data_IF_614529844362
#
_entry.id   IF_614529844362
#
_cell.length_a   1.000
_cell.length_b   1.000
_cell.length_c   1.000
_cell.angle_alpha   90.00
_cell.angle_beta   90.00
_cell.angle_gamma   90.00
#
_symmetry.space_group_name_H-M   'P 1'
#
loop_
_entity.id
_entity.type
_entity.pdbx_description
1 polymer ?
#
# COMPACT_ATOMS: atom_id res chain seq x y z
N UNK A 1 23.74 19.32 -13.07
CA UNK A 1 23.19 18.70 -12.27
C UNK A 1 23.48 18.95 -10.82
N UNK A 2 22.55 19.57 -9.72
CA UNK A 2 22.62 19.92 -8.99
C UNK A 2 22.27 18.99 -7.73
N UNK A 3 23.19 18.19 -7.49
CA UNK A 3 22.90 16.96 -6.16
C UNK A 3 23.42 17.56 -5.12
N UNK A 4 21.57 17.93 -4.39
CA UNK A 4 21.62 18.31 -2.99
C UNK A 4 22.20 17.22 -2.03
N UNK A 5 23.30 17.58 -1.57
CA UNK A 5 24.05 17.27 -0.55
C UNK A 5 23.09 17.28 1.17
N UNK A 6 22.54 16.36 1.40
CA UNK A 6 21.65 16.37 2.44
C UNK A 6 22.49 16.13 3.81
N UNK A 7 24.11 15.70 3.20
CA UNK A 7 24.67 15.05 4.59
C UNK A 7 24.93 15.96 6.11
N UNK A 8 24.74 17.56 6.03
CA UNK A 8 24.60 18.06 6.94
C UNK A 8 23.27 18.11 7.83
N UNK A 9 21.71 17.33 7.03
CA UNK A 9 21.12 16.85 7.78
C UNK A 9 21.32 15.66 8.88
N UNK A 10 22.03 14.70 8.39
CA UNK A 10 21.99 13.91 9.05
C UNK A 10 22.61 13.57 10.49
N UNK A 11 23.56 14.90 10.11
CA UNK A 11 24.56 15.12 11.97
C UNK A 11 24.18 15.32 12.96
N UNK A 12 22.92 15.84 13.29
CA UNK A 12 22.27 15.94 14.26
C UNK A 12 21.17 15.83 14.74
N UNK A 13 20.68 14.50 13.73
CA UNK A 13 19.37 14.33 13.73
C UNK A 13 19.06 12.45 14.34
N UNK A 14 18.84 12.39 15.34
CA UNK A 14 18.79 10.95 16.09
C UNK A 14 17.41 10.60 15.21
N UNK A 15 17.17 9.11 14.96
CA UNK A 15 16.05 8.72 14.33
C UNK A 15 16.26 8.67 13.11
N UNK A 16 16.41 9.69 12.10
CA UNK A 16 16.34 9.54 10.62
C UNK A 16 16.99 8.28 9.60
N UNK A 17 17.14 7.35 10.36
CA UNK A 17 17.40 6.18 9.68
C UNK A 17 16.57 5.61 8.84
N UNK A 18 15.39 5.45 9.42
CA UNK A 18 14.23 5.03 8.88
C UNK A 18 13.66 5.99 7.37
N UNK A 19 13.90 6.87 7.87
CA UNK A 19 13.27 7.92 6.23
C UNK A 19 14.55 7.99 4.82
N UNK A 20 15.84 8.12 5.13
CA UNK A 20 16.84 7.56 4.58
C UNK A 20 16.40 6.44 3.74
N UNK A 21 16.44 4.94 4.64
CA UNK A 21 16.20 3.57 4.11
C UNK A 21 14.91 4.10 3.09
N UNK A 22 13.65 4.78 3.67
CA UNK A 22 12.55 4.54 2.67
C UNK A 22 12.90 5.58 1.56
N UNK A 23 13.74 6.49 1.49
CA UNK A 23 13.93 7.15 0.57
C UNK A 23 14.94 6.19 -0.78
N UNK A 24 15.93 5.80 -0.06
CA UNK A 24 16.80 4.62 -0.69
C UNK A 24 15.98 3.22 -1.42
N UNK A 25 14.97 2.96 -0.82
CA UNK A 25 14.29 1.96 -1.54
C UNK A 25 13.66 2.77 -2.22
N UNK A 26 13.00 3.81 -2.41
CA UNK A 26 12.07 4.64 -3.53
C UNK A 26 13.02 4.89 -4.81
N UNK A 27 14.44 4.89 -4.54
CA UNK A 27 15.14 5.13 -5.36
C UNK A 27 15.59 4.05 -5.76
N UNK A 28 15.74 2.65 -5.34
CA UNK A 28 15.80 1.48 -5.85
C UNK A 28 15.00 0.93 -6.72
N UNK A 29 13.42 1.47 -6.55
CA UNK A 29 12.32 0.96 -6.97
C UNK A 29 12.58 1.33 -8.48
N UNK A 30 12.89 2.83 -8.48
CA UNK A 30 13.01 3.20 -10.09
C UNK A 30 13.83 2.53 -10.65
N UNK A 31 14.75 2.45 -10.60
CA UNK A 31 15.86 1.06 -11.01
C UNK A 31 16.05 0.31 -11.87
N UNK A 32 15.04 -1.10 -11.19
CA UNK A 32 14.78 -2.09 -11.57
C UNK A 32 13.55 -2.10 -12.51
N UNK A 33 14.22 -2.79 -13.49
CA UNK A 33 13.28 -3.12 -14.72
C UNK A 33 11.56 -3.71 -14.26
N UNK A 34 10.96 -2.37 -14.13
CA UNK A 34 9.37 -2.43 -14.09
C UNK A 34 8.71 -3.82 -14.35
N UNK A 35 8.94 -5.26 -14.47
CA UNK A 35 8.04 -5.93 -15.14
C UNK A 35 7.65 -6.54 -13.31
N UNK A 36 6.53 -7.17 -13.83
CA UNK A 36 5.18 -6.53 -14.89
C UNK A 36 5.28 -4.98 -14.21
N UNK A 37 4.11 -3.94 -15.55
CA UNK A 37 4.09 -2.79 -15.77
C UNK A 37 2.79 -2.87 -14.66
N UNK A 38 2.11 -2.06 -14.12
CA UNK A 38 1.09 -1.82 -13.10
C UNK A 38 1.07 -0.22 -13.24
N UNK A 39 -0.42 0.07 -12.91
CA UNK A 39 -0.97 1.52 -12.39
C UNK A 39 -1.66 0.87 -10.77
N UNK A 40 -1.77 2.11 -10.54
CA UNK A 40 -2.06 2.52 -8.82
C UNK A 40 -3.51 3.69 -9.58
N UNK A 41 -5.02 2.97 -8.68
CA UNK A 41 -5.89 4.20 -9.18
C UNK A 41 -6.22 4.23 -7.65
N UNK A 42 -6.92 5.50 -7.66
CA UNK A 42 -7.63 6.18 -6.77
C UNK A 42 -9.14 5.70 -7.21
N UNK A 43 -10.54 5.12 -6.91
CA UNK A 43 -11.41 5.03 -7.21
C UNK A 43 -12.84 5.71 -6.29
N UNK A 44 -12.15 6.88 -5.44
CA UNK A 44 -13.63 7.24 -4.72
C UNK A 44 -12.49 7.47 -3.44
N UNK A 45 -13.00 7.68 -2.40
CA UNK A 45 -12.51 8.40 -0.97
C UNK A 45 -11.90 7.49 -0.22
N UNK A 46 -12.07 5.91 -0.24
CA UNK A 46 -11.54 4.96 0.25
C UNK A 46 -11.23 3.35 -0.66
N UNK A 47 -11.27 3.73 -2.21
CA UNK A 47 -11.53 2.97 -3.16
C UNK A 47 -10.21 2.87 -3.96
N UNK A 48 -9.42 2.37 -3.92
CA UNK A 48 -8.19 1.74 -4.92
C UNK A 48 -7.72 0.73 -5.62
N UNK A 49 -7.33 0.67 -6.70
CA UNK A 49 -6.99 -0.45 -7.27
C UNK A 49 -6.22 -0.69 -7.84
N UNK A 50 -4.59 -1.53 -7.76
CA UNK A 50 -3.97 -2.04 -8.82
C UNK A 50 -4.04 -3.08 -9.54
N UNK A 51 -3.77 -2.44 -10.63
CA UNK A 51 -3.64 -3.12 -12.17
C UNK A 51 -2.24 -3.43 -13.17
N UNK A 52 -2.33 -4.69 -13.06
CA UNK A 52 -1.04 -5.44 -13.06
C UNK A 52 -0.97 -6.34 -14.85
N UNK A 53 -0.29 -5.82 -15.57
CA UNK A 53 -0.24 -6.25 -17.08
C UNK A 53 0.77 -7.72 -16.91
N UNK A 54 -0.05 -8.78 -16.48
CA UNK A 54 0.08 -10.23 -16.39
C UNK A 54 -0.17 -11.13 -17.83
N UNK A 55 0.14 -10.85 -18.41
CA UNK A 55 -0.49 -11.26 -20.06
C UNK A 55 0.68 -12.55 -20.28
N UNK A 56 0.49 -13.93 -20.50
CA UNK A 56 0.89 -14.57 -20.42
C UNK A 56 0.76 -15.58 -18.99
N UNK A 57 0.20 -15.30 -17.88
CA UNK A 57 0.24 -15.78 -17.03
C UNK A 57 -1.25 -16.74 -16.73
N UNK A 58 -1.89 -17.64 -15.87
CA UNK A 58 -3.17 -18.44 -15.77
C UNK A 58 -3.16 -18.02 -14.28
N UNK A 59 -4.40 -17.97 -13.95
CA UNK A 59 -4.71 -17.50 -12.46
C UNK A 59 -4.33 -18.85 -11.30
N UNK A 60 -3.45 -19.81 -12.13
CA UNK A 60 -3.08 -20.60 -11.29
C UNK A 60 -1.27 -20.55 -11.31
N UNK A 61 -0.72 -19.81 -12.26
CA UNK A 61 0.64 -18.95 -11.80
C UNK A 61 0.82 -17.93 -11.16
N UNK A 62 -0.06 -16.96 -10.79
CA UNK A 62 -0.32 -16.47 -9.92
C UNK A 62 -0.87 -16.42 -8.30
N UNK A 63 0.18 -15.77 -7.37
CA UNK A 63 -0.52 -15.61 -6.04
C UNK A 63 -0.46 -14.41 -5.94
N UNK A 64 -1.32 -14.06 -4.68
CA UNK A 64 -1.64 -12.82 -4.08
C UNK A 64 -1.16 -13.06 -2.60
N UNK A 65 -0.88 -12.36 -1.68
CA UNK A 65 -0.65 -12.76 -0.31
C UNK A 65 -0.29 -11.63 0.40
N UNK A 66 -1.26 -11.00 1.52
CA UNK A 66 -1.33 -9.74 2.31
C UNK A 66 -0.85 -10.13 3.87
N UNK A 67 -0.43 -9.52 3.88
CA UNK A 67 0.43 -9.76 5.28
C UNK A 67 0.71 -7.85 6.05
N UNK A 68 -0.03 -7.94 7.44
CA UNK A 68 0.38 -6.31 7.57
C UNK A 68 -0.38 -5.67 6.67
N UNK A 69 0.84 -4.91 6.61
CA UNK A 69 0.25 -3.85 6.13
C UNK A 69 1.40 -3.42 4.08
N UNK A 70 1.57 -4.96 4.05
CA UNK A 70 2.40 -5.46 2.71
C UNK A 70 1.02 -6.29 1.77
N UNK A 71 1.60 -5.92 0.45
CA UNK A 71 0.78 -6.80 -0.78
C UNK A 71 2.05 -7.18 -1.46
N UNK A 72 2.10 -8.95 -1.33
CA UNK A 72 3.06 -9.24 -2.51
C UNK A 72 2.25 -10.05 -3.18
N UNK A 73 2.44 -9.82 -4.33
CA UNK A 73 2.00 -10.70 -5.67
C UNK A 73 3.04 -11.02 -6.64
N UNK A 74 2.91 -12.38 -6.77
CA UNK A 74 4.11 -13.11 -7.24
C UNK A 74 3.82 -13.79 -8.60
N UNK A 75 4.62 -14.11 -9.77
CA UNK A 75 3.72 -14.81 -11.00
C UNK A 75 4.94 -15.73 -11.05
N UNK A 76 4.66 -17.09 -10.91
CA UNK A 76 5.58 -18.43 -11.34
C UNK A 76 5.13 -18.94 -12.32
N UNK A 77 5.97 -19.35 -13.82
CA UNK A 77 5.69 -20.20 -14.73
C UNK A 77 7.17 -21.42 -14.80
N UNK A 78 6.88 -22.24 -15.00
CA UNK A 78 7.58 -23.23 -15.33
C UNK A 78 7.90 -23.02 -16.88
N UNK A 79 10.07 -22.68 -16.47
CA UNK A 79 10.74 -22.57 -17.98
C UNK A 79 10.45 -23.17 -18.72
N UNK A 80 9.53 -23.09 -19.78
CA UNK A 80 9.09 -24.01 -21.33
C UNK A 80 10.62 -24.22 -21.67
N UNK A 81 11.15 -25.25 -21.82
CA UNK A 81 12.50 -25.84 -22.25
C UNK A 81 12.30 -25.01 -23.83
N UNK A 82 13.48 -24.66 -24.27
CA UNK A 82 13.82 -23.58 -25.66
C UNK A 82 13.46 -24.62 -26.14
N UNK A 83 12.73 -25.19 -27.02
CA UNK A 83 13.11 -26.47 -27.99
C UNK A 83 13.89 -25.95 -29.43
N UNK A 84 15.10 -26.57 -29.95
CA UNK A 84 15.94 -25.86 -30.50
C UNK A 84 14.87 -25.98 -32.27
N UNK A 85 13.45 -25.65 -32.28
CA UNK A 85 12.50 -26.14 -33.15
C UNK A 85 12.06 -24.25 -33.10
N UNK A 86 12.02 -23.75 -32.06
CA UNK A 86 11.07 -22.40 -31.27
C UNK A 86 11.45 -21.64 -31.27
N UNK A 87 12.93 -21.10 -31.62
CA UNK A 87 14.18 -20.16 -31.54
C UNK A 87 13.52 -18.65 -31.81
N UNK A 88 13.17 -17.68 -30.88
CA UNK A 88 12.75 -16.26 -31.26
C UNK A 88 13.08 -15.43 -32.21
N UNK A 89 13.63 -14.63 -33.05
CA UNK A 89 14.00 -13.90 -33.80
C UNK A 89 13.94 -12.56 -32.79
N UNK A 90 12.38 -12.56 -32.37
CA UNK A 90 12.63 -11.31 -31.09
C UNK A 90 11.72 -11.71 -30.42
N UNK A 91 12.34 -11.04 -28.89
CA UNK A 91 11.08 -11.41 -27.74
C UNK A 91 10.96 -10.25 -27.07
N UNK A 92 9.70 -9.88 -27.42
CA UNK A 92 9.30 -8.54 -26.41
C UNK A 92 8.14 -8.62 -25.46
N UNK A 93 7.56 -9.68 -25.45
CA UNK A 93 6.66 -10.19 -24.18
C UNK A 93 7.79 -10.91 -23.03
N UNK A 94 7.87 -10.42 -22.42
CA UNK A 94 8.59 -11.44 -20.68
C UNK A 94 7.37 -12.42 -20.42
N UNK A 95 8.11 -12.99 -20.34
CA UNK A 95 7.50 -14.60 -19.69
C UNK A 95 8.20 -14.75 -18.45
N UNK A 96 8.63 -14.10 -17.49
CA UNK A 96 9.97 -14.35 -16.82
C UNK A 96 8.99 -14.47 -15.06
N UNK A 97 9.48 -15.30 -14.31
CA UNK A 97 8.61 -14.82 -12.84
C UNK A 97 9.13 -13.50 -12.31
N UNK A 98 8.28 -13.25 -11.41
CA UNK A 98 8.27 -12.28 -11.00
C UNK A 98 7.91 -11.63 -9.29
N UNK A 99 8.23 -11.17 -8.59
CA UNK A 99 7.59 -10.72 -7.17
C UNK A 99 7.70 -9.16 -6.85
N UNK A 100 6.54 -8.55 -6.81
CA UNK A 100 5.99 -7.41 -6.52
C UNK A 100 5.53 -7.38 -5.01
N UNK A 101 5.57 -6.33 -4.80
CA UNK A 101 5.40 -5.98 -3.02
C UNK A 101 5.13 -4.44 -3.30
N UNK A 102 3.98 -4.41 -2.41
CA UNK A 102 3.20 -3.24 -2.62
C UNK A 102 3.17 -2.71 -0.75
N UNK A 103 3.70 -1.40 -0.45
CA UNK A 103 3.14 -1.05 0.84
C UNK A 103 2.00 -0.32 1.07
N UNK A 104 0.86 -1.26 1.90
CA UNK A 104 -0.30 -0.49 2.36
C UNK A 104 -0.36 0.33 3.07
N UNK A 105 -0.87 1.43 3.45
CA UNK A 105 -1.46 2.18 4.33
C UNK A 105 -2.35 1.57 5.84
N UNK A 106 -2.13 2.24 6.46
CA UNK A 106 -3.02 1.39 7.80
C UNK A 106 -4.33 1.78 7.10
N UNK A 107 -5.19 0.39 7.61
CA UNK A 107 -6.76 0.43 7.11
C UNK A 107 -6.88 0.01 5.87
N UNK A 108 -5.92 -0.34 5.67
CA UNK A 108 -6.00 -0.81 3.79
C UNK A 108 -6.25 -2.22 3.47
N UNK A 109 -7.18 -2.74 2.98
CA UNK A 109 -7.25 -4.07 3.03
C UNK A 109 -7.43 -4.42 1.67
N UNK A 110 -7.24 -5.90 1.38
CA UNK A 110 -7.76 -6.18 -0.30
C UNK A 110 -9.27 -6.74 0.05
N UNK A 111 -9.74 -6.34 -1.02
CA UNK A 111 -11.44 -6.43 -0.57
C UNK A 111 -11.17 -7.51 -1.63
N UNK A 112 -10.74 -7.96 -2.94
CA UNK A 112 -11.12 -8.87 -3.85
C UNK A 112 -9.71 -8.80 -5.05
N UNK A 113 -9.72 -9.71 -6.12
CA UNK A 113 -9.13 -9.59 -6.96
C UNK A 113 -9.67 -10.46 -8.12
N UNK A 114 -9.35 -10.23 -9.57
CA UNK A 114 -9.63 -10.75 -10.82
C UNK A 114 -8.62 -10.60 -11.75
N UNK A 115 -8.71 -11.51 -12.65
CA UNK A 115 -7.50 -12.18 -13.95
C UNK A 115 -8.76 -11.65 -15.05
N UNK A 116 -8.59 -10.18 -15.78
CA UNK A 116 -9.08 -10.34 -16.96
C UNK A 116 -8.22 -10.02 -18.00
N UNK A 117 -8.32 -10.40 -19.01
CA UNK A 117 -7.64 -9.77 -20.72
C UNK A 117 -6.25 -9.89 -20.48
N UNK A 118 -5.53 -10.96 -19.68
CA UNK A 118 -3.99 -10.57 -19.42
C UNK A 118 -3.85 -9.45 -18.36
N UNK A 119 -4.64 -8.72 -17.76
CA UNK A 119 -4.81 -7.61 -16.18
C UNK A 119 -4.88 -8.35 -15.18
N UNK A 120 -4.25 -8.42 -14.10
CA UNK A 120 -4.91 -8.51 -13.13
C UNK A 120 -4.99 -7.30 -12.44
N UNK A 121 -6.80 -7.47 -12.15
CA UNK A 121 -7.07 -6.03 -11.27
C UNK A 121 -6.88 -6.23 -9.51
N UNK A 122 -6.26 -5.80 -8.45
CA UNK A 122 -6.59 -5.78 -7.24
C UNK A 122 -7.25 -4.91 -6.47
N UNK A 123 -8.40 -5.04 -5.95
CA UNK A 123 -9.16 -4.04 -5.59
C UNK A 123 -9.02 -4.01 -4.26
N UNK A 124 -8.75 -2.67 -3.00
CA UNK A 124 -8.80 -2.39 -2.38
C UNK A 124 -9.17 -1.29 -2.06
N UNK A 125 -9.74 -1.30 -0.63
CA UNK A 125 -10.73 -0.75 0.74
C UNK A 125 -9.52 0.04 1.90
N UNK A 126 -9.93 0.61 2.09
CA UNK A 126 -9.78 1.21 3.85
C UNK A 126 -10.57 1.79 4.23
N UNK A 127 -10.47 0.75 5.21
CA UNK A 127 -11.71 0.54 6.04
C UNK A 127 -11.33 1.31 7.54
N UNK A 128 -11.64 2.94 7.92
CA UNK A 128 -11.00 3.77 8.87
C UNK A 128 -12.36 3.21 10.00
N UNK A 129 -11.58 2.35 11.34
CA UNK A 129 -12.47 2.00 12.55
C UNK A 129 -13.05 3.22 12.89
N UNK A 130 -14.33 2.39 13.03
CA UNK A 130 -15.24 3.56 14.17
C UNK A 130 -15.12 4.72 14.88
N UNK A 131 -14.04 4.18 16.22
CA UNK A 131 -13.56 4.83 16.75
C UNK A 131 -12.49 5.90 16.59
N UNK A 132 -12.10 5.73 15.31
CA UNK A 132 -10.93 7.06 14.56
C UNK A 132 -11.86 8.03 13.93
N UNK A 133 -12.95 7.53 13.77
CA UNK A 133 -13.96 8.57 12.84
C UNK A 133 -14.27 9.94 13.62
N UNK A 134 -14.17 10.81 13.22
CA UNK A 134 -14.79 12.27 13.81
C UNK A 134 -16.06 11.89 14.45
N UNK A 135 -16.50 12.12 15.92
CA UNK A 135 -17.48 11.97 16.06
C UNK A 135 -17.30 13.33 17.33
N UNK A 136 -18.94 14.03 17.02
CA UNK A 136 -19.07 15.02 17.75
C UNK A 136 -18.95 14.85 19.54
N UNK A 137 -18.31 15.75 20.00
CA UNK A 137 -18.48 15.46 21.28
C UNK A 137 -19.69 16.18 21.97
N UNK A 138 -20.46 16.31 22.52
CA UNK A 138 -21.37 16.80 22.97
C UNK A 138 -20.91 17.66 24.44
N UNK A 139 -21.15 19.00 24.79
CA UNK A 139 -20.70 19.49 25.38
C UNK A 139 -21.68 19.68 26.66
N UNK A 140 -21.39 18.76 27.97
CA UNK A 140 -22.49 18.80 29.07
C UNK A 140 -22.42 20.37 29.35
N UNK A 141 -22.74 21.29 29.52
CA UNK A 141 -23.26 22.53 30.18
C UNK A 141 -23.18 21.81 31.86
N UNK A 142 -21.97 21.47 33.11
CA UNK A 142 -22.63 21.42 34.01
C UNK A 142 -23.40 22.77 34.62
N UNK A 143 -24.78 22.57 34.68
CA UNK A 143 -25.13 23.15 35.32
C UNK A 143 -24.70 23.52 37.01
N UNK A 144 -25.10 25.15 36.93
CA UNK A 144 -24.51 25.31 38.65
C UNK A 144 -24.93 24.10 39.76
N UNK A 145 -24.42 23.44 40.45
CA UNK A 145 -24.87 23.16 41.88
C UNK A 145 -24.23 24.16 42.19
N UNK A 146 -24.95 25.45 42.44
CA UNK A 146 -24.74 26.25 43.40
C UNK A 146 -25.81 26.01 44.21
N UNK A 147 -25.85 24.37 44.67
CA UNK A 147 -27.08 24.53 46.10
C UNK A 147 -26.64 25.26 47.31
N UNK A 148 -27.43 26.39 46.93
CA UNK A 148 -27.43 26.99 48.35
C UNK A 148 -27.66 25.83 49.58
N UNK A 149 -26.38 26.77 50.30
CA UNK A 149 -25.98 25.86 51.75
C UNK A 149 -27.55 26.95 52.52
N UNK A 150 -28.46 26.35 52.38
CA UNK A 150 -29.52 27.01 52.89
C UNK A 150 -29.04 27.20 55.04
N UNK A 151 -28.64 28.29 55.16
CA UNK A 151 -28.62 29.02 56.80
C UNK A 151 -29.89 28.25 57.52
N UNK A 152 -29.13 27.08 57.88
CA UNK A 152 -29.81 26.51 59.29
C UNK A 152 -29.42 27.48 60.29
N UNK A 153 -30.35 28.63 60.81
CA UNK A 153 -29.85 29.46 61.76
C UNK A 153 -31.24 29.01 62.55
N UNK A 154 -31.02 27.62 63.21
CA UNK A 154 -31.61 27.82 64.31
C UNK A 154 -31.50 28.87 65.43
N UNK A 155 -32.37 29.47 65.75
CA UNK A 155 -31.56 30.68 67.03
C UNK A 155 -31.97 30.19 68.65
#
# INVERSE_FOLDING_TARGET
MTTFDFSPLFRTSVGYDRLASLMSSAHRAESGNGFPPYNIQKGGDNKYRITMAVAGFAEADLNITSEHNKLTVTGTKPEEAESEDNAYLYRGIATRNFERRFNLADHVRVSGARLDNGLLHIDLEREIPEAMKPRQIEIQATGNLIEDAGEDRAA
#
